data_IF_024831252155
#
_entry.id   IF_024831252155
#
_cell.length_a   1.000
_cell.length_b   1.000
_cell.length_c   1.000
_cell.angle_alpha   90.00
_cell.angle_beta   90.00
_cell.angle_gamma   90.00
#
_symmetry.space_group_name_H-M   'P 1'
#
loop_
_entity.id
_entity.type
_entity.pdbx_description
1 polymer ?
#
# COMPACT_ATOMS: atom_id res chain seq x y z
N UNK A 1 -9.22 13.75 -9.33
CA UNK A 1 -8.02 14.34 -8.07
C UNK A 1 -6.94 13.09 -8.33
N UNK A 2 -5.30 13.81 -8.16
CA UNK A 2 -4.26 12.52 -8.05
C UNK A 2 -4.46 11.59 -7.21
N UNK A 3 -4.60 10.58 -7.36
CA UNK A 3 -4.06 9.57 -6.69
C UNK A 3 -2.39 9.57 -6.63
N UNK A 4 -1.94 9.99 -5.55
CA UNK A 4 -0.43 9.76 -5.71
C UNK A 4 0.21 11.42 -5.54
N UNK A 5 1.17 11.73 -4.56
CA UNK A 5 1.57 12.87 -4.62
C UNK A 5 2.98 12.69 -5.62
N UNK A 6 2.29 13.21 -6.84
CA UNK A 6 3.39 13.96 -8.13
C UNK A 6 3.89 15.32 -7.90
N UNK A 7 5.02 15.26 -6.91
CA UNK A 7 5.44 16.33 -6.98
C UNK A 7 5.86 17.19 -7.80
N UNK A 8 5.42 18.22 -8.34
CA UNK A 8 5.38 19.38 -9.67
C UNK A 8 4.71 18.39 -10.69
N UNK A 9 3.74 16.97 -10.52
CA UNK A 9 3.34 16.34 -11.69
C UNK A 9 4.01 15.71 -12.53
N UNK A 10 5.56 15.51 -12.09
CA UNK A 10 6.54 15.02 -12.84
C UNK A 10 6.79 13.18 -12.71
N UNK A 11 6.68 12.76 -13.90
CA UNK A 11 6.94 10.77 -14.34
C UNK A 11 7.98 11.09 -14.79
N UNK A 12 8.90 10.29 -14.25
CA UNK A 12 10.19 9.71 -14.58
C UNK A 12 10.77 8.91 -15.30
N UNK A 13 11.30 9.31 -16.84
CA UNK A 13 11.47 8.24 -17.76
C UNK A 13 11.56 7.17 -17.00
N UNK A 14 11.12 6.14 -17.54
CA UNK A 14 11.05 4.34 -17.15
C UNK A 14 10.05 4.06 -15.99
N UNK A 15 9.53 5.35 -15.09
CA UNK A 15 8.57 5.38 -14.37
C UNK A 15 6.98 4.89 -14.79
N UNK A 16 7.02 3.79 -13.95
CA UNK A 16 5.68 2.87 -14.58
C UNK A 16 4.50 3.40 -13.44
N UNK A 17 2.74 3.86 -14.09
CA UNK A 17 2.02 4.44 -13.23
C UNK A 17 0.47 4.24 -13.85
N UNK A 18 -0.01 3.97 -12.46
CA UNK A 18 -1.80 3.90 -13.01
C UNK A 18 -2.20 4.74 -13.43
N UNK A 19 -3.70 4.44 -13.98
CA UNK A 19 -4.46 5.64 -14.61
C UNK A 19 -6.21 5.17 -13.93
N UNK A 20 -6.58 5.43 -13.35
CA UNK A 20 -7.74 5.40 -12.89
C UNK A 20 -8.81 6.51 -13.48
N UNK A 21 -9.32 5.62 -14.63
CA UNK A 21 -10.25 6.27 -14.88
C UNK A 21 -11.97 6.57 -14.56
N UNK A 22 -12.82 7.96 -14.34
CA UNK A 22 -13.70 8.40 -13.19
C UNK A 22 -15.04 6.90 -14.01
N UNK A 23 -15.59 7.68 -13.48
CA UNK A 23 -17.29 6.59 -14.01
C UNK A 23 -17.51 7.22 -15.16
N UNK A 24 -17.61 8.39 -15.76
CA UNK A 24 -17.73 9.00 -17.07
C UNK A 24 -16.49 8.95 -17.89
N UNK A 25 -15.51 7.98 -17.90
CA UNK A 25 -14.65 7.59 -18.65
C UNK A 25 -14.04 9.37 -18.92
N UNK A 26 -12.86 9.44 -18.42
CA UNK A 26 -11.63 10.88 -18.87
C UNK A 26 -10.82 10.49 -19.82
N UNK A 27 -10.83 11.59 -20.62
CA UNK A 27 -9.72 11.77 -21.35
C UNK A 27 -8.36 11.67 -20.27
N UNK A 28 -7.65 10.87 -21.01
CA UNK A 28 -5.36 11.69 -20.27
C UNK A 28 -4.83 11.55 -21.65
N UNK A 29 -4.71 12.73 -21.91
CA UNK A 29 -3.55 13.21 -23.09
C UNK A 29 -2.31 13.44 -22.36
N UNK A 30 -1.14 13.20 -23.16
CA UNK A 30 0.05 13.14 -23.15
C UNK A 30 0.20 14.62 -24.04
N UNK A 31 0.39 15.55 -24.22
CA UNK A 31 0.87 17.03 -24.88
C UNK A 31 2.17 17.10 -24.72
N UNK A 32 2.84 17.30 -26.55
CA UNK A 32 4.22 17.91 -26.08
C UNK A 32 4.45 19.02 -25.07
N UNK A 33 3.62 19.45 -24.69
CA UNK A 33 4.20 20.50 -23.42
C UNK A 33 4.43 19.89 -21.69
N UNK A 34 3.08 18.46 -22.27
CA UNK A 34 3.73 17.41 -20.41
C UNK A 34 5.22 17.20 -20.15
N UNK A 35 5.61 17.06 -21.99
CA UNK A 35 7.29 16.52 -21.58
C UNK A 35 8.26 17.77 -21.00
N UNK A 36 8.36 17.83 -20.05
CA UNK A 36 9.61 18.05 -19.76
C UNK A 36 10.79 17.72 -19.74
N UNK A 37 12.04 18.73 -20.15
CA UNK A 37 13.46 18.38 -20.87
C UNK A 37 13.98 19.42 -19.66
N UNK A 38 15.07 19.00 -18.67
CA UNK A 38 15.45 19.51 -17.47
C UNK A 38 16.17 18.28 -16.26
N UNK A 39 17.17 18.68 -15.64
CA UNK A 39 17.17 17.86 -14.38
C UNK A 39 16.11 17.96 -13.33
N UNK A 40 15.71 16.69 -13.45
CA UNK A 40 14.89 16.62 -12.08
C UNK A 40 16.15 16.54 -10.68
N UNK A 41 16.40 17.56 -10.05
CA UNK A 41 16.45 17.79 -8.90
C UNK A 41 15.74 17.09 -7.57
N UNK A 42 15.70 16.18 -7.20
CA UNK A 42 15.54 15.37 -6.17
C UNK A 42 14.63 14.13 -6.20
N UNK A 43 15.00 13.16 -5.76
CA UNK A 43 14.51 11.70 -5.79
C UNK A 43 12.77 11.86 -6.00
N UNK A 44 12.56 11.39 -6.64
CA UNK A 44 10.81 11.34 -6.81
C UNK A 44 9.94 10.44 -5.77
N UNK A 45 10.72 10.83 -4.92
CA UNK A 45 9.87 10.50 -3.42
C UNK A 45 9.78 12.20 -3.27
N UNK A 46 8.60 12.06 -2.71
CA UNK A 46 8.10 13.53 -1.66
C UNK A 46 9.10 13.58 -0.78
N UNK A 47 9.92 14.82 -0.69
CA UNK A 47 10.19 15.32 0.82
C UNK A 47 9.68 14.46 1.54
N UNK A 48 10.00 13.72 2.75
CA UNK A 48 9.23 13.72 3.50
C UNK A 48 8.80 15.03 4.05
N UNK A 49 7.90 15.49 3.73
CA UNK A 49 7.41 16.39 5.39
C UNK A 49 7.80 15.52 6.57
N UNK A 50 8.69 16.09 7.35
CA UNK A 50 8.71 15.59 8.61
C UNK A 50 7.48 15.33 9.06
N UNK A 51 7.16 15.91 9.13
CA UNK A 51 5.67 15.60 9.85
C UNK A 51 4.82 14.35 9.74
N UNK A 52 4.95 14.19 8.79
CA UNK A 52 4.06 12.68 7.77
C UNK A 52 4.45 11.70 8.41
N UNK A 53 3.84 10.65 9.48
CA UNK A 53 4.19 9.65 9.59
C UNK A 53 3.93 8.27 8.48
N UNK A 54 4.64 7.26 9.03
CA UNK A 54 4.34 6.36 7.86
C UNK A 54 4.58 4.74 8.61
N UNK A 55 3.85 3.85 8.10
CA UNK A 55 4.49 1.87 8.62
C UNK A 55 3.92 1.48 7.21
N UNK A 56 5.14 0.86 6.72
CA UNK A 56 5.71 0.42 5.36
C UNK A 56 5.57 -1.09 6.11
N UNK A 57 4.78 -2.14 5.65
CA UNK A 57 4.20 -3.46 6.12
C UNK A 57 4.92 -3.97 4.12
N UNK A 58 5.87 -4.90 4.29
CA UNK A 58 6.55 -5.61 2.97
C UNK A 58 6.15 -7.28 2.93
N UNK A 59 6.02 -7.99 2.23
CA UNK A 59 5.82 -9.03 2.35
C UNK A 59 6.86 -9.85 1.03
N UNK A 60 6.94 -10.89 0.97
CA UNK A 60 8.31 -11.42 0.38
C UNK A 60 8.11 -12.68 0.88
N UNK A 61 7.89 -13.51 -0.66
CA UNK A 61 8.64 -15.47 -0.86
C UNK A 61 9.70 -15.71 -1.84
N UNK A 62 10.54 -14.54 -1.26
CA UNK A 62 11.86 -14.69 -2.50
C UNK A 62 11.83 -14.47 -3.31
N UNK A 63 10.40 -14.59 -4.95
CA UNK A 63 10.49 -14.06 -6.08
C UNK A 63 9.32 -13.32 -5.89
N UNK A 64 8.44 -13.39 -5.35
CA UNK A 64 7.81 -11.67 -5.37
C UNK A 64 7.93 -11.29 -4.05
N UNK A 65 7.58 -9.90 -4.23
CA UNK A 65 7.34 -8.95 -2.86
C UNK A 65 6.37 -7.95 -3.40
N UNK A 66 5.70 -8.03 -1.88
CA UNK A 66 4.38 -6.59 -2.12
C UNK A 66 4.50 -5.83 -1.00
N UNK A 67 4.37 -4.30 -1.29
CA UNK A 67 4.40 -3.15 0.57
C UNK A 67 2.39 -2.91 0.38
N UNK A 68 2.76 -3.00 1.67
CA UNK A 68 1.18 -1.90 1.99
C UNK A 68 1.66 -1.15 2.64
N UNK A 69 0.66 -0.18 2.79
CA UNK A 69 0.88 1.10 3.69
C UNK A 69 0.13 1.70 4.32
N UNK A 70 0.55 2.32 6.01
CA UNK A 70 -0.12 3.44 6.42
C UNK A 70 0.12 4.15 6.69
N UNK A 71 0.05 5.34 6.29
CA UNK A 71 0.24 7.02 6.25
C UNK A 71 -0.47 7.68 7.28
N UNK A 72 0.05 8.44 7.91
CA UNK A 72 -0.91 9.48 8.87
C UNK A 72 -0.32 10.80 8.61
N UNK A 73 -1.44 11.64 7.91
CA UNK A 73 -1.43 12.99 7.36
C UNK A 73 -2.64 13.64 8.22
N UNK A 74 -2.13 15.72 8.10
CA UNK A 74 -3.05 16.14 9.07
C UNK A 74 -4.59 15.72 8.20
N UNK A 75 -4.51 15.68 6.97
CA UNK A 75 -5.88 15.61 5.85
C UNK A 75 -6.32 14.67 5.92
N UNK A 76 -5.56 13.29 7.00
CA UNK A 76 -6.33 12.08 6.19
C UNK A 76 -7.64 11.68 7.04
N UNK A 77 -8.96 10.83 6.72
CA UNK A 77 -9.38 10.20 7.54
C UNK A 77 -9.53 9.34 7.66
N UNK A 78 -10.51 8.72 8.81
CA UNK A 78 -10.36 6.89 9.44
C UNK A 78 -11.13 6.13 8.20
N UNK A 79 -11.91 7.09 7.54
CA UNK A 79 -12.93 6.45 6.18
C UNK A 79 -12.53 6.79 5.13
N UNK A 80 -12.55 5.99 3.72
CA UNK A 80 -12.01 6.28 2.67
C UNK A 80 -12.12 7.97 2.36
N UNK A 81 -10.89 8.17 2.24
CA UNK A 81 -10.73 9.38 1.21
C UNK A 81 -9.33 9.72 -0.01
N UNK A 82 -9.31 10.62 -0.34
CA UNK A 82 -9.00 10.94 -1.76
C UNK A 82 -7.35 10.25 -1.50
N UNK A 83 -7.03 10.43 -1.04
CA UNK A 83 -5.52 9.88 -0.52
C UNK A 83 -4.86 8.70 -0.36
N UNK A 84 -6.08 7.46 -0.23
CA UNK A 84 -6.12 6.24 -0.23
C UNK A 84 -5.94 5.65 -1.77
N UNK A 85 -5.24 4.60 -1.97
CA UNK A 85 -5.02 4.15 -3.02
C UNK A 85 -5.26 2.58 -2.79
N UNK A 86 -6.51 2.23 -3.86
CA UNK A 86 -6.85 0.77 -4.42
C UNK A 86 -5.68 0.15 -4.78
N UNK A 87 -5.95 -1.12 -3.80
CA UNK A 87 -5.05 -2.89 -3.83
C UNK A 87 -5.47 -3.00 -6.13
N UNK A 88 -4.81 -2.93 -7.16
CA UNK A 88 -4.99 -3.28 -8.22
C UNK A 88 -4.51 -4.82 -8.43
N UNK A 89 -5.18 -5.56 -8.90
CA UNK A 89 -4.42 -6.93 -9.39
C UNK A 89 -4.22 -7.08 -10.51
N UNK A 90 -2.92 -7.88 -11.06
CA UNK A 90 -2.33 -7.32 -12.82
C UNK A 90 -3.66 -7.48 -13.61
N UNK A 91 -3.60 -7.13 -14.96
CA UNK A 91 -4.63 -6.92 -15.70
C UNK A 91 -4.87 -8.55 -16.19
N UNK A 92 -3.52 -9.15 -16.68
CA UNK A 92 -3.40 -10.46 -17.32
C UNK A 92 -2.79 -10.95 -15.88
N UNK A 93 -4.15 -12.64 -15.72
CA UNK A 93 -3.80 -13.17 -14.97
C UNK A 93 -2.45 -13.54 -14.80
N UNK A 94 -1.12 -13.87 -13.35
CA UNK A 94 -0.20 -14.42 -13.56
C UNK A 94 0.27 -14.36 -11.69
N UNK A 95 0.87 -15.43 -11.84
CA UNK A 95 1.13 -15.94 -10.23
C UNK A 95 1.94 -14.69 -9.44
N UNK A 96 1.37 -14.51 -8.28
CA UNK A 96 2.15 -12.90 -7.77
C UNK A 96 1.51 -12.99 -6.37
N UNK A 97 2.32 -12.08 -5.22
CA UNK A 97 2.25 -12.38 -4.11
C UNK A 97 1.23 -11.08 -4.07
N UNK A 98 0.07 -10.79 -2.98
CA UNK A 98 -0.80 -9.30 -3.08
C UNK A 98 -0.38 -9.50 -1.59
N UNK A 99 -0.62 -8.26 -1.27
CA UNK A 99 -1.22 -7.44 0.35
C UNK A 99 -2.39 -6.19 0.06
N UNK A 100 -2.94 -6.36 1.27
CA UNK A 100 -4.05 -5.62 1.14
C UNK A 100 -4.69 -5.21 2.77
N UNK A 101 -5.07 -3.70 2.84
CA UNK A 101 -6.11 -3.58 3.98
C UNK A 101 -7.62 -3.09 3.30
N UNK A 102 -8.25 -3.55 3.83
CA UNK A 102 -9.53 -3.63 4.24
C UNK A 102 -10.33 -2.18 4.64
N UNK A 103 -10.77 -1.24 4.00
CA UNK A 103 -11.47 -0.29 4.59
C UNK A 103 -12.90 0.10 3.82
N UNK A 104 -13.88 0.08 4.50
CA UNK A 104 -15.48 0.25 3.66
C UNK A 104 -15.64 -0.63 2.85
N UNK A 105 -15.47 -2.17 2.69
CA UNK A 105 -15.60 -2.50 1.66
C UNK A 105 -14.85 -2.53 0.21
N UNK A 106 -14.13 -2.06 0.46
CA UNK A 106 -12.41 -2.06 -0.72
C UNK A 106 -10.86 -2.45 -0.01
N UNK A 107 -10.33 -2.89 -1.05
CA UNK A 107 -8.84 -3.51 -0.71
C UNK A 107 -7.91 -2.30 -1.20
N UNK A 108 -7.30 -1.54 -0.36
CA UNK A 108 -6.31 -0.74 -0.16
C UNK A 108 -4.96 -1.60 -0.22
N UNK A 109 -4.05 -0.36 -1.34
CA UNK A 109 -2.65 -0.58 -0.74
C UNK A 109 -2.05 0.75 0.31
N UNK A 110 -2.93 1.52 -0.12
CA UNK A 110 -2.22 2.69 1.14
C UNK A 110 -3.42 3.16 1.75
N UNK A 111 -3.41 3.13 3.12
CA UNK A 111 -4.79 3.79 3.84
C UNK A 111 -4.23 5.03 4.20
N UNK A 112 -4.36 6.30 4.28
CA UNK A 112 -3.97 7.19 4.64
C UNK A 112 -5.14 7.92 6.33
N UNK A 113 -4.47 7.77 7.08
CA UNK A 113 -5.14 7.85 8.40
C UNK A 113 -4.70 9.71 8.83
N UNK A 114 -5.65 10.12 9.99
CA UNK A 114 -4.98 11.47 10.48
C UNK A 114 -4.29 11.16 11.27
N UNK A 115 -3.50 12.43 11.29
CA UNK A 115 -2.13 12.49 12.69
C UNK A 115 -2.55 12.77 13.76
N UNK A 116 -3.87 13.52 14.00
CA UNK A 116 -5.00 13.14 15.35
C UNK A 116 -5.38 12.49 15.76
N UNK A 117 -5.25 10.98 15.50
CA UNK A 117 -6.44 10.12 15.88
C UNK A 117 -6.27 10.50 17.94
N UNK A 118 -7.64 10.28 18.30
CA UNK A 118 -8.13 10.58 19.91
C UNK A 118 -8.22 9.09 20.21
N UNK A 119 -8.43 7.77 19.36
CA UNK A 119 -9.32 6.16 19.52
C UNK A 119 -8.49 5.79 18.90
N UNK A 120 -8.38 4.31 19.40
CA UNK A 120 -8.13 3.19 19.09
C UNK A 120 -8.81 2.50 17.78
N UNK A 121 -7.94 2.27 16.71
CA UNK A 121 -9.06 2.03 15.24
C UNK A 121 -8.07 0.72 15.22
N UNK A 122 -9.04 -0.33 14.66
CA UNK A 122 -7.66 -1.54 13.65
C UNK A 122 -9.02 -1.64 12.47
N UNK A 123 -7.72 -2.32 11.14
CA UNK A 123 -8.22 -2.90 10.33
C UNK A 123 -7.84 -4.07 9.54
N UNK A 124 -8.37 -5.04 8.91
CA UNK A 124 -7.72 -6.02 8.14
C UNK A 124 -6.88 -5.96 7.38
N UNK A 125 -5.76 -6.62 7.78
CA UNK A 125 -5.15 -6.60 6.65
C UNK A 125 -5.00 -8.20 5.85
N UNK A 126 -5.13 -8.06 5.01
CA UNK A 126 -4.81 -9.69 3.83
C UNK A 126 -3.19 -9.90 3.50
N UNK A 127 -2.74 -10.98 3.47
CA UNK A 127 -1.75 -11.11 2.53
C UNK A 127 -1.91 -12.45 1.89
N UNK A 128 -1.60 -12.71 0.30
CA UNK A 128 -2.31 -14.25 -0.36
C UNK A 128 -1.03 -14.02 -1.40
N UNK A 129 -0.93 -14.77 -1.66
CA UNK A 129 -0.20 -15.73 -2.71
C UNK A 129 -1.10 -16.39 -3.88
N UNK A 130 -1.16 -15.95 -4.97
CA UNK A 130 -1.98 -15.60 -5.85
C UNK A 130 -1.95 -17.06 -7.42
N UNK A 131 -2.64 -17.49 -7.72
CA UNK A 131 -2.62 -18.59 -8.95
C UNK A 131 -3.53 -18.31 -9.92
N UNK A 132 -3.21 -18.20 -11.13
CA UNK A 132 -4.32 -17.74 -12.29
C UNK A 132 -5.08 -19.23 -12.23
N UNK A 133 -6.34 -18.91 -12.16
CA UNK A 133 -7.27 -20.17 -13.02
C UNK A 133 -8.08 -20.04 -13.67
N UNK A 134 -9.24 -20.65 -13.92
CA UNK A 134 -10.92 -20.10 -14.99
C UNK A 134 -11.14 -19.47 -14.40
N UNK A 135 -11.50 -19.15 -13.13
CA UNK A 135 -12.56 -18.00 -12.52
C UNK A 135 -11.64 -16.88 -12.31
N UNK A 136 -10.49 -16.59 -12.58
CA UNK A 136 -9.74 -15.54 -12.05
C UNK A 136 -8.71 -15.91 -10.99
N UNK A 137 -8.61 -16.02 -10.04
CA UNK A 137 -7.60 -16.46 -9.48
C UNK A 137 -7.85 -17.58 -8.16
N UNK A 138 -6.91 -18.67 -7.71
CA UNK A 138 -6.73 -18.80 -6.86
C UNK A 138 -5.95 -18.71 -5.16
N UNK A 139 -6.17 -19.03 -3.96
CA UNK A 139 -5.45 -18.86 -2.92
C UNK A 139 -4.14 -19.86 -3.20
N UNK A 140 -2.85 -19.65 -2.73
CA UNK A 140 -1.85 -20.95 -2.52
C UNK A 140 -1.39 -20.79 -1.59
N UNK A 141 -1.11 -21.90 -0.73
CA UNK A 141 -0.31 -22.10 0.38
C UNK A 141 0.95 -21.96 0.28
N UNK A 142 1.61 -21.17 1.33
CA UNK A 142 2.92 -20.78 1.42
C UNK A 142 3.55 -19.90 2.35
N UNK A 143 4.72 -19.71 2.50
CA UNK A 143 5.47 -19.16 3.54
C UNK A 143 6.12 -17.76 3.17
N UNK A 144 5.35 -16.54 3.47
CA UNK A 144 6.05 -15.32 3.28
C UNK A 144 6.96 -14.60 4.65
N UNK A 145 7.68 -14.04 4.39
CA UNK A 145 8.80 -12.66 5.44
C UNK A 145 8.04 -11.76 5.04
N UNK A 146 7.27 -11.19 6.29
CA UNK A 146 6.98 -10.21 6.59
C UNK A 146 8.46 -8.92 7.66
N UNK A 147 8.42 -8.17 6.84
CA UNK A 147 9.30 -6.85 7.25
C UNK A 147 8.46 -5.62 7.22
N UNK A 148 9.25 -4.87 7.98
CA UNK A 148 8.21 -3.71 8.63
C UNK A 148 9.13 -2.36 8.80
N UNK A 149 8.99 -1.08 8.10
CA UNK A 149 9.38 0.64 8.50
C UNK A 149 8.27 0.87 8.79
N UNK A 150 8.62 1.81 10.24
CA UNK A 150 8.07 2.49 10.97
C UNK A 150 8.56 4.14 11.03
N UNK A 151 7.90 4.95 10.90
CA UNK A 151 8.71 6.00 10.52
C UNK A 151 7.86 7.45 10.93
N UNK A 152 8.55 7.95 12.13
CA UNK A 152 7.51 9.05 12.61
C UNK A 152 5.65 9.53 13.02
N UNK A 153 5.89 8.18 13.59
CA UNK A 153 4.56 8.00 14.15
C UNK A 153 4.02 9.48 14.94
N UNK A 154 2.72 9.99 14.82
CA UNK A 154 2.24 10.59 15.41
C UNK A 154 2.53 10.37 16.56
N UNK A 155 2.36 11.76 17.59
CA UNK A 155 3.11 11.80 19.35
C UNK A 155 1.84 11.05 20.10
N UNK A 156 2.14 9.89 20.93
CA UNK A 156 1.52 8.79 21.97
C UNK A 156 0.78 7.86 21.20
N UNK A 157 1.03 8.06 19.60
CA UNK A 157 0.58 6.48 18.40
C UNK A 157 1.61 5.57 19.02
N UNK A 158 1.09 3.76 18.85
CA UNK A 158 1.29 2.54 18.55
C UNK A 158 1.04 1.89 17.64
N UNK A 159 1.81 1.08 16.72
CA UNK A 159 1.05 0.16 16.21
C UNK A 159 0.72 -1.46 16.79
N UNK A 160 -0.56 -2.15 16.40
CA UNK A 160 -0.13 -3.78 16.93
C UNK A 160 -0.07 -4.10 15.97
N UNK A 161 0.03 -5.42 15.09
CA UNK A 161 -0.19 -6.33 14.17
C UNK A 161 -0.45 -7.68 14.82
N UNK A 162 -2.11 -8.27 14.66
CA UNK A 162 -2.11 -9.71 15.24
C UNK A 162 -2.38 -10.75 14.46
N UNK A 163 -2.13 -11.77 13.98
CA UNK A 163 -1.86 -12.74 13.39
C UNK A 163 -3.69 -13.40 13.52
N UNK A 164 -4.37 -13.14 12.75
CA UNK A 164 -6.14 -13.56 13.27
C UNK A 164 -6.09 -15.22 12.96
N UNK A 165 -4.93 -15.75 12.40
CA UNK A 165 -5.13 -17.12 12.12
C UNK A 165 -4.59 -18.09 13.56
N UNK A 166 -3.42 -17.11 14.22
CA UNK A 166 -3.17 -17.94 15.72
C UNK A 166 -3.27 -16.94 16.59
N UNK A 167 -4.01 -16.10 16.70
CA UNK A 167 -4.06 -14.95 17.46
C UNK A 167 -2.39 -14.51 18.17
N UNK A 168 -1.55 -14.47 18.07
CA UNK A 168 -0.49 -14.29 17.90
C UNK A 168 -0.01 -12.70 17.94
N UNK A 169 0.30 -11.68 18.79
CA UNK A 169 0.62 -10.44 18.61
C UNK A 169 1.87 -10.24 17.86
N UNK A 170 1.92 -9.54 17.47
CA UNK A 170 3.89 -9.56 16.29
C UNK A 170 4.19 -7.95 16.86
N UNK A 171 5.63 -7.98 16.97
CA UNK A 171 6.03 -6.99 18.11
C UNK A 171 6.77 -6.11 17.05
N UNK A 172 6.18 -4.93 16.69
CA UNK A 172 6.83 -4.17 15.51
C UNK A 172 8.05 -3.25 16.17
N UNK A 173 8.07 -3.44 17.73
CA UNK A 173 9.40 -2.52 18.55
C UNK A 173 10.65 -3.70 18.54
N UNK A 174 9.99 -4.74 18.29
CA UNK A 174 11.63 -5.75 18.85
C UNK A 174 12.38 -6.17 17.43
N UNK A 175 11.85 -7.22 16.92
CA UNK A 175 12.40 -7.88 15.60
C UNK A 175 11.95 -7.07 14.34
N UNK A 176 12.51 -6.59 12.99
CA UNK A 176 12.30 -6.34 11.97
C UNK A 176 11.69 -7.06 11.00
N UNK A 177 11.39 -8.28 11.56
CA UNK A 177 10.73 -9.34 10.51
C UNK A 177 9.84 -10.45 11.40
N UNK A 178 9.05 -10.97 10.62
CA UNK A 178 8.41 -12.51 11.18
C UNK A 178 8.11 -13.16 9.86
N UNK A 179 8.28 -14.20 10.04
CA UNK A 179 7.56 -15.77 8.85
C UNK A 179 5.80 -15.54 9.25
N UNK A 180 5.70 -15.62 7.96
CA UNK A 180 3.65 -15.85 8.19
C UNK A 180 3.50 -17.12 7.05
N UNK A 181 2.43 -18.09 7.89
CA UNK A 181 2.11 -19.56 6.91
C UNK A 181 0.79 -19.08 6.65
N UNK A 182 0.69 -19.02 5.20
CA UNK A 182 -0.56 -18.75 4.25
C UNK A 182 -1.33 -19.63 4.09
N UNK A 183 -2.32 -20.02 4.77
CA UNK A 183 -3.35 -21.18 4.35
C UNK A 183 -3.90 -21.31 2.36
N UNK A 184 -3.95 -22.24 2.26
CA UNK A 184 -5.00 -22.42 1.00
C UNK A 184 -6.26 -22.44 1.46
N UNK A 185 -6.93 -21.43 0.74
CA UNK A 185 -8.67 -21.37 0.45
C UNK A 185 -8.52 -22.03 -0.15
N UNK A 186 -9.41 -23.61 0.12
CA UNK A 186 -10.17 -24.43 -0.70
C UNK A 186 -11.31 -23.72 -1.00
#
# INVERSE_FOLDING_TARGET
>A
GTVGDLQDGLIKPFDGFWIQAGANGDNFEFTEQSIRRGQITGNGRTTNDDSNGSAVFTFSNGEYTRSTYLTFTPEGDIHLDPLDADRLLPLSPAEHLTSMIYESGKSLSINNLPSNLSDDISFDMDVMLLNPSDDGYETQAGQVNLTWDITNLPEGMSLALVNNGTGQTINLYGYPSANINLPSKG
#
